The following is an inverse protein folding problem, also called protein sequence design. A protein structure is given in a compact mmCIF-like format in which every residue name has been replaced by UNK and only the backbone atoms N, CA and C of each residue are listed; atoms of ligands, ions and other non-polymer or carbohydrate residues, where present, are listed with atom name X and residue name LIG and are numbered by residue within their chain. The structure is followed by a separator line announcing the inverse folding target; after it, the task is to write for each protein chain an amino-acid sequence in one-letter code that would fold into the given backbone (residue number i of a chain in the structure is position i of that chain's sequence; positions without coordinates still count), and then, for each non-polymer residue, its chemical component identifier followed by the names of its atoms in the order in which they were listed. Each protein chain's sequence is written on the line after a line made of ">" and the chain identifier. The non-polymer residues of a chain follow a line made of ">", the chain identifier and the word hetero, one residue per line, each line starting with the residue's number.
data_IF_175218875821
#
_entry.id   IF_175218875821
#
_cell.length_a   1.000
_cell.length_b   1.000
_cell.length_c   1.000
_cell.angle_alpha   90.00
_cell.angle_beta   90.00
_cell.angle_gamma   90.00
#
_symmetry.space_group_name_H-M   'P 1'
#
loop_
_entity.id
_entity.type
_entity.pdbx_description
1 polymer ?
#
# COMPACT_ATOMS: atom_id res chain seq x y z
N UNK A 1 17.81 4.53 8.83
CA UNK A 1 16.94 3.84 9.31
C UNK A 1 15.66 4.09 9.54
N UNK A 2 14.42 4.27 9.08
CA UNK A 2 13.35 5.08 9.22
C UNK A 2 12.24 4.04 9.55
N UNK A 3 12.26 4.11 10.88
CA UNK A 3 11.11 3.22 11.50
C UNK A 3 9.72 3.18 10.97
N UNK A 4 9.28 2.51 10.02
CA UNK A 4 8.39 2.42 9.70
C UNK A 4 7.13 1.87 11.09
N UNK A 5 6.41 3.04 11.11
CA UNK A 5 5.43 2.46 12.77
C UNK A 5 4.42 0.87 11.69
N UNK A 6 4.64 0.02 11.28
CA UNK A 6 3.77 -0.62 10.81
C UNK A 6 2.39 -1.03 10.99
N UNK A 7 1.73 -0.12 11.14
CA UNK A 7 0.28 -0.65 11.60
C UNK A 7 -0.05 -1.67 11.42
N UNK A 8 0.05 -2.73 12.27
CA UNK A 8 -0.75 -4.09 12.25
C UNK A 8 -1.83 -4.49 11.77
N UNK A 9 -1.87 -5.09 10.26
CA UNK A 9 -3.53 -5.92 10.24
C UNK A 9 -3.58 -6.59 11.26
N UNK A 10 -5.01 -6.61 11.35
CA UNK A 10 -5.67 -7.10 13.19
C UNK A 10 -5.28 -8.79 12.76
N UNK A 11 -4.47 -9.44 14.09
CA UNK A 11 -4.83 -10.39 14.93
C UNK A 11 -6.24 -10.00 15.52
N UNK A 12 -6.39 -11.04 15.98
CA UNK A 12 -7.76 -11.35 17.04
C UNK A 12 -7.10 -10.54 18.53
N UNK A 13 -7.47 -9.09 18.42
CA UNK A 13 -6.77 -8.45 19.99
C UNK A 13 -7.04 -7.07 19.57
N UNK A 14 -6.62 -6.59 18.13
CA UNK A 14 -6.51 -5.51 18.07
C UNK A 14 -7.54 -4.37 18.51
N UNK A 15 -6.98 -3.33 19.20
CA UNK A 15 -6.93 -1.94 19.67
C UNK A 15 -7.72 -1.22 18.60
N UNK A 16 -9.24 -1.32 18.25
CA UNK A 16 -9.53 0.17 17.53
C UNK A 16 -8.99 0.94 17.41
N UNK A 17 -8.47 1.78 16.08
CA UNK A 17 -7.74 3.34 15.57
C UNK A 17 -9.26 4.00 16.38
N UNK A 18 -9.10 4.96 17.36
CA UNK A 18 -9.93 6.25 17.74
C UNK A 18 -10.24 6.78 16.49
N UNK A 19 -11.42 7.19 15.77
CA UNK A 19 -11.72 8.63 15.34
C UNK A 19 -12.19 9.77 16.34
N UNK A 20 -11.72 10.75 16.27
CA UNK A 20 -10.63 11.19 15.40
C UNK A 20 -9.47 10.71 15.94
N UNK A 21 -8.51 10.68 14.80
CA UNK A 21 -7.52 10.16 14.24
C UNK A 21 -6.47 11.44 14.22
N UNK A 22 -5.65 11.56 15.24
CA UNK A 22 -4.64 12.75 15.07
C UNK A 22 -3.21 12.07 15.19
N UNK A 23 -2.34 12.34 14.10
CA UNK A 23 -1.06 12.10 14.41
C UNK A 23 -0.20 13.64 14.21
N UNK A 24 1.19 13.73 14.77
CA UNK A 24 1.70 15.10 14.43
C UNK A 24 3.09 14.06 13.77
N UNK A 25 3.37 14.35 12.29
CA UNK A 25 4.46 13.87 11.73
C UNK A 25 5.97 13.90 12.55
N UNK A 26 6.60 13.13 12.70
CA UNK A 26 8.05 13.52 13.50
C UNK A 26 9.00 13.59 12.05
N UNK A 27 8.82 13.08 10.97
CA UNK A 27 9.44 13.36 9.97
C UNK A 27 8.67 14.54 8.38
N UNK A 28 9.79 14.84 7.72
CA UNK A 28 8.95 15.91 6.61
C UNK A 28 8.91 14.24 6.02
N UNK A 29 7.48 14.23 5.19
CA UNK A 29 7.19 13.79 4.16
C UNK A 29 8.05 13.76 2.69
N UNK A 30 8.08 12.78 1.98
CA UNK A 30 8.81 12.89 0.86
C UNK A 30 8.22 12.14 -0.46
N UNK A 31 8.18 12.66 -1.44
CA UNK A 31 7.57 12.44 -2.67
C UNK A 31 7.86 11.01 -2.64
N UNK A 32 6.72 10.24 -3.24
CA UNK A 32 6.87 8.36 -3.51
C UNK A 32 6.16 8.11 -2.14
N UNK A 33 6.11 8.50 -0.84
CA UNK A 33 5.35 7.94 -0.10
C UNK A 33 3.72 8.00 -0.16
N UNK A 34 3.04 6.66 0.55
CA UNK A 34 2.10 6.83 0.25
C UNK A 34 1.46 7.00 1.69
N UNK A 35 -0.10 7.64 2.17
CA UNK A 35 -0.75 7.44 3.15
C UNK A 35 -1.57 6.54 2.90
N UNK A 36 -1.67 5.78 3.90
CA UNK A 36 -3.03 4.77 3.28
C UNK A 36 -3.57 4.30 4.76
N UNK A 37 -5.06 4.77 4.95
CA UNK A 37 -5.80 4.66 5.68
C UNK A 37 -7.33 3.43 5.29
N UNK A 38 -7.48 2.66 6.08
CA UNK A 38 -8.29 1.88 5.89
C UNK A 38 -9.64 1.49 7.13
N UNK A 39 -10.68 1.03 6.87
CA UNK A 39 -11.91 0.79 7.52
C UNK A 39 -12.58 0.17 7.13
N UNK A 40 -14.18 0.84 8.30
CA UNK A 40 -15.32 0.37 7.46
C UNK A 40 -16.35 1.76 8.07
N UNK A 41 -16.90 2.28 6.63
CA UNK A 41 -17.49 2.94 6.53
C UNK A 41 -18.91 3.01 7.49
N UNK A 42 -19.22 3.85 8.36
CA UNK A 42 -20.43 3.44 9.40
C UNK A 42 -21.83 3.35 8.69
N UNK A 43 -22.65 2.80 9.04
CA UNK A 43 -23.68 2.52 8.02
C UNK A 43 -25.12 3.48 8.11
N UNK A 44 -25.01 4.86 8.99
CA UNK A 44 -25.67 5.61 8.33
C UNK A 44 -24.65 7.15 8.61
N UNK A 45 -23.55 6.78 7.37
CA UNK A 45 -22.42 7.52 7.08
C UNK A 45 -23.20 8.43 6.58
N UNK A 46 -22.60 9.76 6.75
CA UNK A 46 -22.98 11.07 5.98
C UNK A 46 -21.72 11.60 5.87
N UNK A 47 -20.34 11.17 6.20
CA UNK A 47 -19.34 12.28 6.03
C UNK A 47 -18.10 11.56 6.94
N UNK A 48 -16.91 11.57 6.27
CA UNK A 48 -15.62 11.93 6.85
C UNK A 48 -14.74 12.29 5.67
N UNK A 49 -13.58 12.44 6.84
CA UNK A 49 -12.77 13.61 6.19
C UNK A 49 -11.25 13.21 6.77
N UNK A 50 -10.03 13.45 5.81
CA UNK A 50 -9.00 13.57 6.20
C UNK A 50 -8.29 14.49 5.43
N UNK A 51 -7.06 15.20 6.90
CA UNK A 51 -6.90 16.74 6.57
C UNK A 51 -5.32 16.33 7.03
N UNK A 52 -4.47 17.03 6.01
CA UNK A 52 -3.20 17.32 6.14
C UNK A 52 -2.62 18.47 6.63
N UNK A 53 -2.25 19.08 7.28
CA UNK A 53 -2.08 20.45 8.05
C UNK A 53 -1.05 20.99 8.19
N UNK A 54 -0.85 21.65 8.83
CA UNK A 54 0.34 22.57 9.28
C UNK A 54 0.06 24.04 10.37
N UNK A 55 0.58 23.89 11.29
CA UNK A 55 0.65 25.11 12.45
C UNK A 55 -0.10 24.75 13.61
N UNK A 56 -1.19 23.65 13.12
CA UNK A 56 -2.62 23.27 14.30
C UNK A 56 -2.77 21.88 13.82
N UNK A 57 -3.02 21.05 14.23
CA UNK A 57 -4.22 19.56 14.37
C UNK A 57 -6.03 20.14 13.95
N UNK A 58 -6.23 21.54 14.65
CA UNK A 58 -7.38 22.01 14.12
C UNK A 58 -7.37 22.55 13.02
N UNK A 59 -8.76 22.78 12.20
CA UNK A 59 -8.78 23.65 11.27
C UNK A 59 -9.02 24.99 11.60
N UNK A 60 -8.33 25.96 11.40
CA UNK A 60 -8.78 27.18 12.41
C UNK A 60 -7.52 28.29 11.55
N UNK A 61 -8.08 29.04 12.53
CA UNK A 61 -6.90 30.40 11.69
C UNK A 61 -5.70 30.46 12.15
N UNK A 62 -5.24 29.35 12.94
CA UNK A 62 -3.31 29.31 12.72
C UNK A 62 -3.44 28.01 12.53
N UNK A 63 -4.15 27.16 11.20
CA UNK A 63 -3.66 26.24 10.72
C UNK A 63 -3.55 26.49 9.00
N UNK A 64 -2.84 25.99 8.33
CA UNK A 64 -3.09 25.74 6.67
C UNK A 64 -3.34 24.27 6.56
N UNK A 65 -4.89 24.25 5.69
CA UNK A 65 -4.64 22.74 5.42
C UNK A 65 -3.92 22.59 3.82
N UNK A 66 -3.21 21.76 3.90
CA UNK A 66 -2.49 21.37 2.01
C UNK A 66 -3.32 20.29 1.50
N UNK A 67 -3.91 19.81 1.93
CA UNK A 67 -4.93 19.02 1.67
C UNK A 67 -6.48 18.32 2.12
N UNK A 68 -7.60 18.84 1.93
CA UNK A 68 -8.97 18.28 2.36
C UNK A 68 -9.74 17.42 2.01
N UNK A 69 -9.70 16.18 2.08
CA UNK A 69 -10.20 15.05 1.42
C UNK A 69 -11.73 15.07 2.16
N UNK A 70 -13.50 15.43 1.58
CA UNK A 70 -14.16 15.12 1.79
C UNK A 70 -15.02 14.38 1.30
N UNK A 71 -15.60 12.78 1.90
CA UNK A 71 -15.81 11.72 1.69
C UNK A 71 -17.74 12.30 2.02
N UNK A 72 -18.29 12.85 0.63
CA UNK A 72 -19.72 13.07 1.23
C UNK A 72 -20.54 11.93 0.52
N UNK A 73 -21.45 11.62 1.55
CA UNK A 73 -22.70 10.44 1.40
C UNK A 73 -23.76 10.65 0.73
N UNK A 74 -23.93 12.22 1.83
CA UNK A 74 -25.16 12.84 1.74
C UNK A 74 -25.07 13.66 0.12
N UNK A 75 -23.78 14.15 -0.29
CA UNK A 75 -24.07 14.72 -1.94
C UNK A 75 -23.79 13.61 -3.34
N UNK A 76 -23.18 12.26 -2.78
CA UNK A 76 -22.41 11.29 -3.69
C UNK A 76 -21.06 11.89 -4.37
N UNK A 77 -20.23 12.85 -3.22
CA UNK A 77 -19.16 13.38 -4.06
C UNK A 77 -17.87 12.91 -3.03
N UNK A 78 -16.59 13.02 -3.19
CA UNK A 78 -15.62 13.49 -2.48
C UNK A 78 -15.17 14.71 -3.01
N UNK A 79 -15.00 15.39 -2.30
CA UNK A 79 -14.19 16.90 -2.33
C UNK A 79 -12.98 17.12 -1.89
N UNK A 80 -12.25 18.14 -2.69
CA UNK A 80 -11.20 18.14 -2.02
C UNK A 80 -10.61 19.08 -2.43
N UNK A 81 -9.88 20.32 -1.34
CA UNK A 81 -9.62 21.72 -1.10
C UNK A 81 -8.52 22.00 -0.40
N UNK A 82 -8.20 22.77 -0.26
CA UNK A 82 -6.83 23.67 0.00
C UNK A 82 -7.35 24.81 0.76
N UNK A 83 -6.67 25.09 2.58
CA UNK A 83 -7.16 26.18 3.23
C UNK A 83 -5.92 27.12 3.53
N UNK A 84 -5.69 28.60 3.18
CA UNK A 84 -4.93 28.97 3.25
C UNK A 84 -5.14 30.41 4.23
N UNK A 85 -4.14 30.61 5.18
CA UNK A 85 -5.13 31.64 6.19
C UNK A 85 -6.18 32.21 6.09
N UNK A 86 -7.04 31.07 6.65
CA UNK A 86 -8.37 30.45 7.09
C UNK A 86 -9.22 30.41 6.00
N UNK A 87 -8.72 30.81 4.95
CA UNK A 87 -9.35 31.01 3.24
C UNK A 87 -10.04 29.66 2.93
N UNK A 88 -10.77 28.95 2.47
CA UNK A 88 -10.69 27.97 1.50
C UNK A 88 -10.94 27.81 -0.47
N UNK A 89 -10.06 27.36 -0.52
CA UNK A 89 -9.44 27.91 -2.44
C UNK A 89 -11.15 26.94 -2.82
N UNK A 90 -10.95 26.43 -4.15
CA UNK A 90 -11.65 26.02 -5.14
C UNK A 90 -11.66 24.67 -4.54
N UNK A 91 -13.19 24.17 -4.55
CA UNK A 91 -13.34 22.78 -4.83
C UNK A 91 -13.06 21.77 -5.73
N UNK A 92 -12.28 20.93 -5.86
CA UNK A 92 -12.45 19.93 -6.76
C UNK A 92 -13.30 18.34 -6.57
N UNK A 93 -14.41 18.29 -7.02
CA UNK A 93 -14.86 17.12 -6.96
C UNK A 93 -14.97 16.26 -8.07
N UNK A 94 -15.26 14.46 -7.21
CA UNK A 94 -15.64 13.74 -8.30
C UNK A 94 -16.79 12.82 -7.63
N UNK A 95 -16.74 11.85 -8.15
CA UNK A 95 -18.21 10.96 -7.85
C UNK A 95 -17.43 10.28 -6.92
N UNK A 96 -18.35 9.63 -5.64
CA UNK A 96 -18.08 8.98 -4.19
C UNK A 96 -17.93 7.77 -4.91
N UNK A 97 -16.58 6.63 -4.64
CA UNK A 97 -17.21 5.26 -4.75
C UNK A 97 -17.01 4.58 -3.80
N UNK A 98 -17.19 5.14 -2.40
CA UNK A 98 -16.97 4.64 -1.22
C UNK A 98 -18.90 4.17 -0.94
N UNK A 99 -19.01 3.36 -0.10
CA UNK A 99 -20.74 3.16 0.48
C UNK A 99 -20.96 2.74 2.04
N UNK A 100 -21.62 2.86 2.39
CA UNK A 100 -22.14 3.03 3.48
C UNK A 100 -22.09 1.28 4.04
N UNK A 101 -21.18 1.18 5.08
CA UNK A 101 -21.56 -0.01 6.16
C UNK A 101 -20.26 -1.22 4.96
N UNK A 102 -19.57 -0.50 4.12
CA UNK A 102 -18.49 -1.12 3.92
C UNK A 102 -17.05 -0.76 3.90
N UNK A 103 -16.40 -1.77 3.71
CA UNK A 103 -14.76 -1.36 4.20
C UNK A 103 -14.42 -0.28 3.06
N UNK A 104 -13.37 0.33 3.34
CA UNK A 104 -13.04 1.27 2.77
C UNK A 104 -11.36 1.27 2.80
N UNK A 105 -10.60 1.91 1.52
CA UNK A 105 -8.94 2.13 1.69
C UNK A 105 -9.00 3.56 0.64
N UNK A 106 -8.40 4.32 1.45
CA UNK A 106 -8.06 5.39 0.79
C UNK A 106 -6.59 5.90 1.19
N UNK A 107 -6.26 5.83 -0.28
CA UNK A 107 -4.35 5.74 -0.16
C UNK A 107 -4.04 7.43 -0.72
N UNK A 108 -3.14 8.13 -0.42
CA UNK A 108 -2.71 9.35 -1.41
C UNK A 108 -1.24 9.33 -0.65
N UNK A 109 -0.53 9.04 -2.28
CA UNK A 109 0.33 9.46 -2.84
C UNK A 109 1.04 10.72 -3.01
N UNK A 110 2.50 11.06 -2.53
CA UNK A 110 3.24 12.98 -2.39
C UNK A 110 3.68 12.12 -3.59
N UNK A 111 3.71 13.34 -4.56
CA UNK A 111 4.63 13.24 -5.78
C UNK A 111 5.33 14.62 -5.81
N UNK A 112 5.86 15.06 -6.62
CA UNK A 112 6.89 16.16 -6.82
C UNK A 112 5.81 17.28 -6.53
N UNK A 113 4.52 17.45 -7.44
CA UNK A 113 3.96 18.47 -7.95
C UNK A 113 2.69 18.10 -7.22
N UNK A 114 1.89 16.95 -6.62
CA UNK A 114 0.80 16.48 -6.66
C UNK A 114 0.27 15.79 -5.57
N UNK A 115 -1.18 15.66 -4.78
CA UNK A 115 -1.24 14.22 -4.06
C UNK A 115 -2.23 13.46 -5.60
N UNK A 116 -1.58 12.37 -5.39
CA UNK A 116 -2.38 11.40 -6.02
C UNK A 116 -3.25 10.36 -5.10
N UNK A 117 -4.54 10.22 -5.59
CA UNK A 117 -5.53 10.04 -4.53
C UNK A 117 -6.49 8.57 -5.09
N UNK A 118 -6.29 7.74 -4.46
CA UNK A 118 -7.16 6.31 -4.47
C UNK A 118 -8.15 5.73 -3.69
N UNK A 119 -8.73 5.17 -4.31
CA UNK A 119 -10.62 4.58 -4.03
C UNK A 119 -10.60 2.93 -3.69
N UNK A 120 -9.75 2.17 -3.06
CA UNK A 120 -10.19 0.93 -3.15
C UNK A 120 -9.05 0.55 -4.27
N UNK A 121 -8.13 0.87 -3.90
CA UNK A 121 -6.80 0.63 -4.98
C UNK A 121 -7.10 1.36 -6.67
N UNK A 122 -8.49 1.98 -6.81
CA UNK A 122 -7.87 3.00 -8.24
C UNK A 122 -8.04 4.71 -7.70
N UNK A 123 -7.30 4.45 -8.78
CA UNK A 123 -7.13 6.44 -8.65
C UNK A 123 -8.37 6.65 -9.15
N UNK A 124 -8.81 7.96 -8.58
CA UNK A 124 -9.81 8.81 -8.37
C UNK A 124 -9.60 10.18 -8.75
N UNK A 125 -8.18 10.71 -8.45
CA UNK A 125 -8.21 12.20 -8.61
C UNK A 125 -6.67 12.32 -8.14
N UNK A 126 -5.92 13.48 -8.83
CA UNK A 126 -5.03 13.68 -8.60
C UNK A 126 -4.90 15.57 -7.87
N UNK A 127 -4.41 15.82 -6.99
CA UNK A 127 -4.68 17.14 -6.12
C UNK A 127 -3.44 18.03 -6.75
N UNK A 128 -3.33 19.00 -7.49
CA UNK A 128 -1.95 19.45 -7.64
C UNK A 128 -1.43 20.63 -6.06
N UNK A 129 -0.52 20.62 -6.00
CA UNK A 129 -0.04 21.93 -4.46
C UNK A 129 -0.26 22.68 -5.02
N UNK A 130 -1.33 23.86 -3.93
CA UNK A 130 -1.07 24.95 -3.61
C UNK A 130 -0.60 25.30 -2.61
N UNK A 131 0.04 24.45 -1.86
CA UNK A 131 0.56 24.98 -0.89
C UNK A 131 1.62 23.93 -0.35
N UNK A 132 3.14 24.39 -0.15
CA UNK A 132 4.23 23.17 -0.16
C UNK A 132 3.79 22.18 0.92
N UNK A 133 3.90 20.64 0.29
CA UNK A 133 4.04 19.25 1.32
C UNK A 133 4.87 19.35 2.33
N UNK A 134 5.80 20.03 1.99
CA UNK A 134 7.06 19.65 2.86
C UNK A 134 6.67 20.44 4.16
N UNK A 135 5.67 21.40 4.28
CA UNK A 135 5.08 22.34 5.54
C UNK A 135 3.72 21.06 6.18
N UNK A 136 3.28 19.85 5.72
CA UNK A 136 2.43 19.21 6.72
C UNK A 136 3.40 18.78 7.89
N UNK A 137 2.59 19.14 8.70
CA UNK A 137 3.30 18.86 10.22
C UNK A 137 1.98 17.41 10.82
N UNK A 138 0.78 17.80 10.58
CA UNK A 138 -0.48 16.82 11.26
C UNK A 138 -0.77 16.12 9.81
N UNK A 139 -1.46 14.81 10.53
CA UNK A 139 -2.41 14.28 9.82
C UNK A 139 -4.18 14.04 10.86
N UNK A 140 -4.73 14.26 9.94
CA UNK A 140 -6.18 13.90 10.76
C UNK A 140 -7.08 13.08 10.44
N UNK A 141 -7.95 12.28 10.70
CA UNK A 141 -9.26 11.33 10.69
C UNK A 141 -10.19 11.87 11.09
N UNK A 142 -11.21 12.20 10.81
CA UNK A 142 -12.39 12.51 11.28
C UNK A 142 -14.14 11.89 10.83
N UNK A 143 -14.53 11.65 11.11
CA UNK A 143 -16.25 11.65 11.09
C UNK A 143 -16.76 9.92 10.89
N UNK A 144 -17.50 9.71 10.33
CA UNK A 144 -18.20 8.56 10.28
C UNK A 144 -18.03 7.37 9.73
N UNK A 145 -16.53 7.08 10.80
CA UNK A 145 -15.80 5.72 10.13
C UNK A 145 -15.03 4.96 11.00
N UNK A 146 -15.09 3.80 11.31
CA UNK A 146 -13.78 3.06 12.36
C UNK A 146 -12.96 2.51 11.75
N UNK A 147 -11.60 3.11 11.93
CA UNK A 147 -10.31 2.76 11.27
C UNK A 147 -9.93 1.32 12.03
N UNK A 148 -9.47 0.97 10.88
CA UNK A 148 -8.74 -0.37 11.35
C UNK A 148 -7.33 -0.17 11.09
N UNK A 149 -6.50 0.44 10.15
CA UNK A 149 -5.24 1.02 10.16
C UNK A 149 -5.04 2.31 9.45
N UNK A 150 -3.86 3.09 9.90
CA UNK A 150 -3.79 4.41 9.14
C UNK A 150 -1.48 4.35 9.13
N UNK A 151 -1.15 4.24 8.28
CA UNK A 151 0.53 4.26 8.06
C UNK A 151 0.78 4.89 6.60
N UNK A 152 2.32 5.50 6.89
CA UNK A 152 2.76 5.81 5.81
C UNK A 152 4.07 5.21 5.30
N UNK A 153 4.36 5.01 3.87
CA UNK A 153 5.36 4.03 3.57
C UNK A 153 5.34 4.31 1.99
N UNK A 154 6.56 3.82 1.86
CA UNK A 154 6.47 3.45 0.56
C UNK A 154 7.98 4.66 -0.49
N UNK A 155 8.18 4.80 -1.23
CA UNK A 155 9.23 5.62 -2.09
C UNK A 155 8.69 5.58 -3.43
N UNK A 156 9.82 6.21 -4.19
CA UNK A 156 9.95 5.49 -5.60
C UNK A 156 10.92 4.69 -5.94
N UNK A 157 10.81 3.98 -6.62
CA UNK A 157 11.40 2.38 -7.05
C UNK A 157 12.00 2.47 -8.62
N UNK A 158 13.23 2.51 -9.07
CA UNK A 158 13.07 1.92 -9.94
C UNK A 158 13.55 0.53 -10.58
N UNK A 159 12.90 -0.01 -11.37
CA UNK A 159 12.75 -1.30 -11.70
C UNK A 159 13.66 -1.73 -12.83
N UNK A 160 14.26 -2.32 -13.00
CA UNK A 160 14.42 -3.72 -11.44
C UNK A 160 15.12 -3.53 -10.74
N UNK A 161 14.12 -3.79 -9.41
CA UNK A 161 14.61 -3.05 -8.02
C UNK A 161 14.81 -4.50 -7.43
N UNK A 162 16.48 -4.70 -6.68
CA UNK A 162 17.01 -5.22 -5.62
C UNK A 162 17.15 -5.32 -4.49
N UNK A 163 16.89 -6.10 -3.95
CA UNK A 163 17.42 -5.77 -2.19
C UNK A 163 17.60 -6.91 -1.43
N UNK A 164 18.53 -6.79 -0.51
CA UNK A 164 18.83 -7.94 0.83
C UNK A 164 17.59 -8.11 1.60
N UNK A 165 17.18 -9.15 2.07
CA UNK A 165 16.25 -9.34 3.68
C UNK A 165 17.00 -8.67 4.49
N UNK A 166 16.50 -7.71 5.65
CA UNK A 166 17.15 -6.82 6.58
C UNK A 166 18.34 -7.37 7.94
N UNK A 167 17.35 -8.68 7.84
CA UNK A 167 18.17 -10.18 8.94
C UNK A 167 19.16 -10.47 7.79
N UNK A 168 19.45 -10.02 6.73
CA UNK A 168 20.30 -11.43 6.01
C UNK A 168 19.30 -12.50 5.18
N UNK A 169 18.54 -13.08 5.25
CA UNK A 169 17.60 -14.20 5.03
C UNK A 169 16.52 -13.84 5.10
N UNK A 170 15.27 -14.30 4.86
CA UNK A 170 13.61 -14.22 4.76
C UNK A 170 13.66 -15.97 6.09
N UNK A 171 13.66 -15.41 6.95
CA UNK A 171 13.32 -16.49 7.98
C UNK A 171 11.84 -17.35 8.31
N UNK A 172 11.89 -18.02 8.55
CA UNK A 172 9.85 -18.73 9.01
C UNK A 172 9.19 -18.31 9.75
N UNK A 173 8.30 -17.96 9.44
CA UNK A 173 6.93 -16.96 10.34
C UNK A 173 6.99 -15.44 9.66
N UNK A 174 8.42 -15.00 9.03
CA UNK A 174 8.33 -13.97 8.56
C UNK A 174 7.69 -13.31 7.01
N UNK A 175 7.29 -11.52 7.01
CA UNK A 175 6.35 -11.77 5.69
C UNK A 175 7.13 -10.36 5.00
N UNK A 176 7.00 -10.71 3.90
CA UNK A 176 7.08 -9.74 2.46
C UNK A 176 5.81 -9.73 1.86
N UNK A 177 5.84 -7.75 2.19
CA UNK A 177 4.96 -6.84 1.75
C UNK A 177 5.29 -6.38 0.36
N UNK A 178 4.54 -6.79 -0.53
CA UNK A 178 4.94 -5.65 -1.77
C UNK A 178 3.10 -5.18 -2.28
N UNK A 179 3.78 -3.74 -2.71
CA UNK A 179 2.85 -2.42 -2.90
C UNK A 179 2.79 -2.44 -4.17
N UNK A 180 1.72 -2.31 -5.07
CA UNK A 180 1.63 -1.69 -6.30
C UNK A 180 0.78 -1.78 -7.60
N UNK A 181 1.08 -1.16 -8.45
CA UNK A 181 -0.25 -1.29 -9.55
C UNK A 181 0.48 -1.90 -10.92
N UNK A 182 0.19 -2.82 -11.75
CA UNK A 182 0.04 -3.40 -13.13
C UNK A 182 0.37 -2.53 -13.97
N UNK A 183 1.18 -2.17 -14.66
CA UNK A 183 1.38 -1.01 -16.21
C UNK A 183 1.46 -1.98 -17.34
N UNK A 184 1.00 -2.94 -17.61
CA UNK A 184 1.39 -3.77 -18.60
C UNK A 184 0.99 -5.23 -18.55
N UNK A 185 2.06 -5.93 -19.23
CA UNK A 185 1.38 -7.51 -19.54
C UNK A 185 2.33 -8.48 -18.62
N UNK A 186 3.15 -7.70 -18.03
CA UNK A 186 3.73 -8.80 -16.85
C UNK A 186 5.03 -8.29 -16.10
N UNK A 187 4.86 -9.19 -14.73
CA UNK A 187 5.56 -8.34 -13.66
C UNK A 187 5.91 -9.68 -12.88
N UNK A 188 7.24 -9.44 -12.26
CA UNK A 188 7.58 -10.81 -11.27
C UNK A 188 8.33 -10.44 -9.89
N UNK A 189 7.90 -11.22 -9.36
CA UNK A 189 8.72 -10.69 -8.08
C UNK A 189 9.35 -12.15 -7.70
N UNK A 190 10.83 -12.19 -7.52
CA UNK A 190 11.52 -13.14 -7.22
C UNK A 190 12.21 -13.21 -5.87
N UNK A 191 12.54 -14.47 -5.42
CA UNK A 191 13.38 -14.21 -4.00
C UNK A 191 14.53 -15.94 -4.14
N UNK A 192 15.48 -14.47 -4.34
CA UNK A 192 16.86 -15.07 -4.53
C UNK A 192 17.77 -16.12 -3.09
N UNK A 193 18.77 -16.48 -3.62
CA UNK A 193 19.23 -17.56 -3.09
C UNK A 193 20.92 -16.44 -3.25
N UNK A 194 21.49 -17.10 -2.61
CA UNK A 194 22.96 -16.64 -1.98
C UNK A 194 23.62 -16.62 -3.96
N UNK A 195 23.45 -17.19 -4.45
CA UNK A 195 24.61 -18.20 -5.48
C UNK A 195 23.82 -17.46 -6.90
N UNK A 196 23.09 -16.62 -6.58
CA UNK A 196 21.81 -16.07 -7.64
C UNK A 196 20.71 -16.72 -7.69
N UNK A 197 20.72 -18.13 -7.61
CA UNK A 197 19.35 -18.73 -8.30
C UNK A 197 18.23 -18.61 -7.62
N UNK A 198 17.06 -18.62 -8.50
CA UNK A 198 15.46 -17.73 -8.17
C UNK A 198 14.88 -19.06 -7.93
N UNK A 199 14.72 -19.13 -6.32
CA UNK A 199 14.36 -20.25 -5.47
C UNK A 199 12.45 -20.14 -5.38
N UNK A 200 12.17 -18.81 -5.72
CA UNK A 200 10.86 -18.75 -6.15
C UNK A 200 10.75 -17.50 -6.82
N UNK A 201 9.80 -17.82 -7.92
CA UNK A 201 9.46 -17.16 -8.65
C UNK A 201 7.90 -16.55 -9.14
N UNK A 202 7.68 -15.29 -8.88
CA UNK A 202 6.56 -15.03 -9.28
C UNK A 202 5.79 -13.87 -9.78
N UNK A 203 5.08 -14.25 -11.16
CA UNK A 203 4.46 -13.83 -12.66
C UNK A 203 3.52 -14.06 -12.87
N UNK A 204 2.61 -13.11 -12.83
CA UNK A 204 1.13 -12.72 -12.83
C UNK A 204 1.85 -12.17 -14.76
N UNK A 205 0.55 -12.76 -15.54
CA UNK A 205 1.09 -13.06 -16.98
C UNK A 205 -0.54 -12.59 -17.39
N UNK A 206 -1.14 -11.22 -17.70
CA UNK A 206 -1.89 -10.42 -18.22
C UNK A 206 -2.49 -11.19 -19.48
N UNK A 207 -2.00 -11.49 -20.36
CA UNK A 207 -2.37 -12.43 -21.73
C UNK A 207 -2.89 -13.74 -21.31
N UNK A 208 -2.33 -14.32 -20.23
CA UNK A 208 -2.41 -16.18 -20.35
C UNK A 208 -3.52 -15.83 -19.03
N UNK A 209 -4.13 -14.86 -18.22
CA UNK A 209 -4.68 -14.79 -17.41
C UNK A 209 -4.08 -15.34 -16.19
N UNK A 210 -2.97 -15.61 -15.82
CA UNK A 210 -2.45 -16.79 -15.04
C UNK A 210 -1.25 -16.45 -14.15
N UNK A 211 -1.50 -16.88 -13.26
CA UNK A 211 -0.01 -16.17 -12.24
C UNK A 211 0.80 -17.39 -12.33
N UNK A 212 2.18 -17.58 -12.67
CA UNK A 212 3.06 -18.38 -12.96
C UNK A 212 3.64 -18.51 -11.78
N UNK A 213 4.25 -19.58 -10.89
CA UNK A 213 5.16 -19.90 -9.90
C UNK A 213 6.02 -20.64 -10.57
N UNK A 214 7.53 -20.66 -9.96
CA UNK A 214 8.28 -21.87 -10.52
C UNK A 214 9.91 -21.05 -9.81
N UNK A 215 10.74 -21.81 -10.37
CA UNK A 215 12.12 -22.12 -9.48
C UNK A 215 13.17 -21.84 -10.99
N UNK A 216 14.30 -21.36 -10.27
CA UNK A 216 15.35 -21.31 -10.97
C UNK A 216 16.44 -21.56 -10.55
N UNK A 217 16.90 -22.92 -10.84
CA UNK A 217 17.89 -23.60 -10.27
C UNK A 217 19.05 -24.15 -10.87
N UNK A 218 20.20 -24.01 -10.59
CA UNK A 218 21.35 -24.07 -11.48
C UNK A 218 20.97 -23.44 -12.97
N UNK A 219 20.78 -22.37 -13.12
CA UNK A 219 20.12 -21.59 -14.38
C UNK A 219 19.45 -22.57 -15.76
N UNK A 220 18.44 -23.72 -14.54
CA UNK A 220 17.30 -24.25 -15.27
C UNK A 220 16.17 -23.98 -14.87
N UNK A 221 15.26 -23.87 -15.16
CA UNK A 221 13.57 -23.37 -14.83
C UNK A 221 13.35 -25.16 -14.51
N UNK A 222 12.24 -24.84 -13.90
CA UNK A 222 12.26 -25.96 -13.00
C UNK A 222 10.33 -26.15 -13.83
N UNK A 223 9.26 -27.09 -13.25
CA UNK A 223 8.08 -27.49 -13.63
C UNK A 223 7.21 -26.08 -13.09
N UNK A 224 6.54 -25.39 -14.01
CA UNK A 224 5.48 -24.12 -13.19
C UNK A 224 4.13 -24.96 -13.12
N UNK A 225 4.30 -23.65 -11.98
CA UNK A 225 2.59 -24.29 -11.48
C UNK A 225 2.11 -22.73 -11.70
N UNK A 226 0.65 -23.27 -11.87
CA UNK A 226 -0.07 -21.98 -12.36
C UNK A 226 -1.67 -21.84 -12.42
N UNK A 227 -2.02 -22.96 -11.35
CA UNK A 227 -3.48 -23.11 -10.76
C UNK A 227 -3.31 -21.62 -10.04
N UNK A 228 -5.17 -22.03 -9.86
CA UNK A 228 -5.22 -20.70 -8.91
C UNK A 228 -5.85 -19.41 -9.81
N UNK A 229 -6.69 -18.01 -8.78
CA UNK A 229 -7.23 -17.38 -9.71
C UNK A 229 -6.00 -16.04 -10.09
N UNK A 230 -6.30 -15.56 -11.14
CA UNK A 230 -5.90 -14.42 -11.69
C UNK A 230 -6.37 -12.85 -11.00
N UNK A 231 -6.28 -12.68 -9.97
CA UNK A 231 -6.79 -11.31 -9.33
C UNK A 231 -6.32 -10.13 -9.74
N UNK A 232 -5.56 -9.83 -10.01
CA UNK A 232 -4.76 -8.46 -10.76
C UNK A 232 -5.94 -8.13 -11.94
N UNK A 233 -5.53 -6.81 -12.02
CA UNK A 233 -6.51 -6.26 -13.13
C UNK A 233 -4.94 -4.76 -13.23
N UNK A 234 -4.98 -4.27 -14.77
CA UNK A 234 -4.14 -3.23 -15.09
C UNK A 234 -4.79 -1.63 -14.25
N UNK A 235 -3.91 -0.92 -14.17
CA UNK A 235 -3.66 0.44 -13.29
C UNK A 235 -4.78 0.15 -12.16
N UNK A 236 -5.12 -1.39 -11.42
CA UNK A 236 -5.63 -1.05 -9.92
C UNK A 236 -4.52 -1.76 -9.28
N UNK A 237 -4.53 -0.93 -7.83
CA UNK A 237 -3.23 -1.19 -7.29
C UNK A 237 -4.31 -2.67 -6.04
N UNK A 238 -2.49 -3.58 -6.08
CA UNK A 238 -2.57 -4.38 -5.32
C UNK A 238 -1.70 -4.48 -3.83
N UNK A 239 -2.15 -5.26 -3.00
CA UNK A 239 -1.12 -5.66 -1.42
C UNK A 239 -1.12 -6.71 -1.35
N UNK A 240 0.18 -7.17 -2.02
CA UNK A 240 0.33 -8.90 -2.19
C UNK A 240 1.30 -9.28 -0.91
N UNK A 241 0.76 -10.03 0.21
CA UNK A 241 1.72 -10.81 1.12
C UNK A 241 2.43 -12.60 1.07
N UNK A 242 3.82 -12.15 0.91
CA UNK A 242 4.19 -13.52 0.74
C UNK A 242 4.71 -13.51 2.48
N UNK A 243 3.88 -15.05 2.93
CA UNK A 243 4.73 -15.44 4.24
C UNK A 243 4.96 -17.00 4.06
N UNK A 244 6.39 -17.17 4.25
CA UNK A 244 7.46 -17.94 4.58
C UNK A 244 7.27 -18.80 5.62
N UNK A 245 6.73 -19.93 5.06
CA UNK A 245 5.96 -21.22 6.32
C UNK A 245 7.43 -22.49 5.81
N UNK A 246 7.02 -23.13 6.83
CA UNK A 246 8.24 -24.17 7.30
C UNK A 246 7.86 -25.11 5.43
N UNK A 247 7.18 -24.88 4.99
CA UNK A 247 7.01 -26.33 3.78
C UNK A 247 6.61 -25.47 2.57
N UNK A 248 6.51 -23.96 2.69
CA UNK A 248 5.76 -23.26 1.42
C UNK A 248 5.94 -21.98 1.48
N UNK A 249 5.89 -20.98 0.71
CA UNK A 249 5.53 -19.67 0.74
C UNK A 249 4.17 -20.03 0.72
N UNK A 250 3.36 -19.07 1.35
CA UNK A 250 1.52 -18.39 1.41
C UNK A 250 1.53 -17.21 0.78
N UNK A 251 0.71 -16.98 -0.08
CA UNK A 251 0.45 -15.93 -0.94
C UNK A 251 -0.91 -15.49 -0.77
N UNK A 252 -0.90 -14.28 -0.21
CA UNK A 252 -2.28 -13.14 -0.39
C UNK A 252 -1.78 -11.81 -1.18
N UNK A 253 -3.55 -11.85 -1.62
CA UNK A 253 -3.79 -10.49 -2.69
C UNK A 253 -5.04 -10.03 -1.85
N UNK A 254 -4.53 -8.53 -1.92
CA UNK A 254 -5.84 -7.75 -1.05
C UNK A 254 -6.31 -8.48 0.02
N UNK A 255 -5.74 -9.71 1.19
CA UNK A 255 -5.53 -9.92 2.33
C UNK A 255 -6.48 -11.58 2.09
N UNK A 256 -6.34 -11.66 0.83
CA UNK A 256 -7.46 -12.86 0.10
C UNK A 256 -6.37 -14.23 -0.10
N UNK A 257 -6.52 -15.27 0.35
CA UNK A 257 -4.92 -16.38 0.27
C UNK A 257 -5.16 -16.68 -1.28
N UNK A 258 -4.63 -16.42 -2.13
CA UNK A 258 -4.84 -16.84 -3.71
C UNK A 258 -3.69 -17.90 -3.90
N UNK A 259 -3.14 -18.37 -3.33
CA UNK A 259 -2.28 -20.03 -3.55
C UNK A 259 -1.22 -20.17 -2.88
N UNK A 260 -0.64 -21.25 -3.17
CA UNK A 260 0.97 -21.65 -1.85
C UNK A 260 2.42 -21.81 -2.90
N UNK A 261 2.90 -21.99 -2.87
CA UNK A 261 4.09 -22.27 -3.01
C UNK A 261 5.22 -23.20 -2.22
N UNK A 262 5.14 -24.77 -2.53
CA UNK A 262 6.19 -25.80 -1.93
C UNK A 262 7.50 -25.25 -1.82
N UNK A 263 8.28 -25.10 -1.30
CA UNK A 263 10.07 -24.82 -1.05
C UNK A 263 10.25 -26.01 -2.06
N UNK A 264 11.40 -25.28 -2.98
CA UNK A 264 12.15 -26.50 -3.76
C UNK A 264 13.71 -26.22 -3.45
N UNK A 265 13.68 -25.33 -2.29
CA UNK A 265 15.27 -25.40 -1.93
C UNK A 265 15.02 -26.14 -0.17
N UNK A 266 16.42 -26.54 0.24
CA UNK A 266 16.48 -27.93 1.52
C UNK A 266 16.13 -26.70 2.82
N UNK A 267 17.07 -25.39 2.85
CA UNK A 267 16.45 -24.82 4.39
C UNK A 267 15.86 -23.70 4.14
N UNK A 268 14.22 -23.46 3.97
CA UNK A 268 13.87 -22.41 3.26
C UNK A 268 13.60 -21.25 4.34
N UNK A 269 14.27 -21.57 5.56
CA UNK A 269 14.62 -20.52 6.52
C UNK A 269 15.42 -19.69 6.35
N UNK A 270 16.22 -20.34 5.52
CA UNK A 270 17.97 -19.70 5.48
C UNK A 270 18.56 -19.29 4.39
N UNK A 271 17.35 -19.84 2.77
CA UNK A 271 18.14 -19.78 1.74
C UNK A 271 17.65 -18.48 1.10
N UNK A 272 16.21 -18.44 1.61
CA UNK A 272 16.11 -16.41 0.73
C UNK A 272 16.91 -15.53 1.03
N UNK A 273 17.78 -14.65 0.56
CA UNK A 273 18.28 -13.77 1.55
C UNK A 273 17.81 -12.52 0.36
N UNK A 274 17.53 -12.83 -0.67
CA UNK A 274 17.31 -11.13 -1.02
C UNK A 274 15.80 -11.34 -2.46
N UNK A 275 15.54 -10.00 -2.93
CA UNK A 275 14.54 -10.12 -3.35
C UNK A 275 14.44 -9.16 -4.65
N UNK A 276 14.41 -9.81 -5.73
CA UNK A 276 13.47 -8.93 -6.82
C UNK A 276 12.63 -8.68 -7.78
N UNK A 277 12.06 -7.10 -8.18
CA UNK A 277 11.16 -6.71 -8.65
C UNK A 277 11.37 -6.16 -10.31
N UNK A 278 10.65 -6.72 -11.14
CA UNK A 278 11.22 -6.83 -12.24
C UNK A 278 9.75 -6.66 -13.13
N UNK A 279 9.84 -6.00 -14.36
CA UNK A 279 8.47 -5.94 -15.11
C UNK A 279 7.38 -4.69 -15.46
N UNK A 280 6.46 -4.94 -15.89
CA UNK A 280 5.25 -3.67 -16.12
C UNK A 280 4.74 -3.38 -15.10
N UNK A 281 5.18 -3.23 -13.63
CA UNK A 281 4.85 -2.88 -12.85
C UNK A 281 5.16 -1.15 -11.98
N UNK A 282 4.20 -0.65 -11.51
CA UNK A 282 4.53 0.30 -11.01
C UNK A 282 5.21 -0.04 -9.40
N UNK A 283 5.82 -0.21 -8.80
CA UNK A 283 6.47 -0.62 -7.53
C UNK A 283 6.14 0.59 -6.27
N UNK A 284 5.01 0.78 -5.21
CA UNK A 284 5.03 1.65 -4.48
C UNK A 284 5.81 1.64 -2.93
N UNK A 285 5.60 0.27 -2.80
CA UNK A 285 6.07 0.10 -1.16
C UNK A 285 6.31 -1.88 -1.08
N UNK A 286 7.75 -1.77 -0.35
CA UNK A 286 8.17 -2.81 0.44
C UNK A 286 8.19 -2.94 1.51
N UNK A 287 7.43 -3.78 2.52
CA UNK A 287 8.49 -3.83 3.53
C UNK A 287 8.23 -5.40 3.91
N UNK A 288 9.30 -5.61 5.41
CA UNK A 288 9.80 -7.02 5.78
C UNK A 288 9.08 -6.82 7.03
N UNK A 289 8.52 -8.00 7.58
CA UNK A 289 8.25 -8.51 8.96
C UNK A 289 9.76 -8.43 9.64
N UNK A 290 9.29 -7.75 10.82
CA UNK A 290 10.26 -7.92 11.83
C UNK A 290 9.81 -9.66 12.55
N UNK A 291 10.75 -10.08 13.63
CA UNK A 291 10.25 -11.14 14.22
C UNK A 291 9.65 -10.97 15.38
#
# INVERSE_FOLDING_TARGET
>A
MVSLLAIRREHPGDVAVPVPYVSRLTQKLQPGQTLVIHGTVNNDAKRFEVNLLSGSSEIGSNSQVMLHVSVRFDEGKVVFNSMENGTWGKEERVSNPFKPGQEFDLRIRIHEDKFEISANHKEIHEFKFRLPYSSIEYFVVRGDVKLKGVHWGGRYYTLPFETQFEDGHLASGQRVYVYGTPKGERFNIDFIARNGDILFHFNPRFKEKKVVRNAEIGKAWGAEEREGPFPFKKDIGFDLVFLNEPYSIQIFHDGERMGTFAHRTKNPGEDYIGLRVAGDLELTGLEFSQH
#
